data_IF_619516864598
#
_entry.id   IF_619516864598
#
_cell.length_a   1.000
_cell.length_b   1.000
_cell.length_c   1.000
_cell.angle_alpha   90.00
_cell.angle_beta   90.00
_cell.angle_gamma   90.00
#
_symmetry.space_group_name_H-M   'P 1'
#
loop_
_entity.id
_entity.type
_entity.pdbx_description
1 polymer ?
#
# COMPACT_ATOMS: atom_id res chain seq x y z
N UNK A 1 31.61 -20.52 20.69
CA UNK A 1 31.49 -19.22 20.72
C UNK A 1 31.94 -19.39 18.59
N UNK A 2 31.34 -18.86 18.10
CA UNK A 2 31.25 -18.63 16.88
C UNK A 2 31.06 -17.38 16.07
N UNK A 3 31.91 -16.79 15.71
CA UNK A 3 32.22 -15.03 15.27
C UNK A 3 31.43 -15.07 14.47
N UNK A 4 30.11 -14.59 14.06
CA UNK A 4 29.26 -13.98 12.83
C UNK A 4 30.34 -12.95 12.38
N UNK A 5 31.09 -12.75 11.97
CA UNK A 5 31.64 -11.43 10.78
C UNK A 5 29.91 -10.90 10.11
N UNK A 6 30.01 -9.84 10.78
CA UNK A 6 29.05 -8.50 10.07
C UNK A 6 30.03 -8.19 8.70
N UNK A 7 29.49 -8.17 7.68
CA UNK A 7 29.93 -8.34 6.46
C UNK A 7 31.10 -6.59 6.45
N UNK A 8 31.50 -6.00 5.79
CA UNK A 8 31.77 -4.80 5.57
C UNK A 8 31.31 -4.13 4.89
N UNK A 9 30.57 -3.25 5.63
CA UNK A 9 30.18 -1.93 5.24
C UNK A 9 30.84 -1.45 3.77
N UNK A 10 29.92 -1.94 2.33
CA UNK A 10 30.49 -1.11 1.48
C UNK A 10 29.98 -2.01 0.05
N UNK A 11 29.38 -3.38 0.10
CA UNK A 11 28.98 -3.84 -1.20
C UNK A 11 28.07 -3.45 -1.43
N UNK A 12 27.92 -2.86 -2.42
CA UNK A 12 26.27 -2.32 -3.25
C UNK A 12 25.47 -3.96 -3.57
N UNK A 13 24.36 -4.13 -2.92
CA UNK A 13 23.92 -5.61 -2.82
C UNK A 13 22.71 -5.19 -4.03
N UNK A 14 23.04 -6.47 -5.41
CA UNK A 14 22.54 -6.02 -6.29
C UNK A 14 21.08 -6.49 -6.49
N UNK A 15 20.32 -5.81 -7.38
CA UNK A 15 19.21 -5.53 -6.58
C UNK A 15 18.16 -6.16 -8.07
N UNK A 16 17.21 -7.17 -8.29
CA UNK A 16 16.88 -7.59 -9.30
C UNK A 16 15.10 -6.94 -8.99
N UNK A 17 14.88 -7.05 -10.21
CA UNK A 17 13.35 -6.13 -10.91
C UNK A 17 12.49 -7.06 -12.00
N UNK A 18 11.70 -7.79 -11.49
CA UNK A 18 10.70 -8.68 -12.35
C UNK A 18 9.20 -8.06 -12.52
N UNK A 19 9.07 -8.06 -13.94
CA UNK A 19 7.91 -7.45 -14.08
C UNK A 19 7.54 -5.89 -14.01
N UNK A 20 7.70 -5.16 -15.50
CA UNK A 20 7.84 -4.08 -15.82
C UNK A 20 6.73 -3.54 -16.15
N UNK A 21 6.02 -3.49 -15.58
CA UNK A 21 4.28 -3.29 -15.99
C UNK A 21 4.24 -1.89 -15.38
N UNK A 22 2.86 -1.60 -15.40
CA UNK A 22 2.65 0.02 -15.29
C UNK A 22 3.02 1.15 -13.95
N UNK A 23 3.50 0.25 -13.04
CA UNK A 23 3.77 0.10 -11.48
C UNK A 23 5.81 -0.18 -11.84
N UNK A 24 5.97 -1.52 -11.43
CA UNK A 24 7.19 -1.98 -11.97
C UNK A 24 8.00 -1.34 -12.17
N UNK A 25 7.93 -0.63 -13.48
CA UNK A 25 8.98 -0.09 -14.57
C UNK A 25 9.59 1.43 -13.59
N UNK A 26 8.34 1.95 -13.29
CA UNK A 26 9.00 3.77 -12.88
C UNK A 26 9.67 3.24 -11.50
N UNK A 27 9.14 1.88 -10.66
CA UNK A 27 9.75 1.80 -9.65
C UNK A 27 11.36 1.27 -9.85
N UNK A 28 11.59 0.61 -10.54
CA UNK A 28 12.57 0.06 -11.15
C UNK A 28 13.62 1.05 -11.72
N UNK A 29 13.30 2.14 -12.57
CA UNK A 29 13.78 3.26 -12.64
C UNK A 29 14.65 4.05 -11.87
N UNK A 30 13.98 4.05 -10.39
CA UNK A 30 14.70 4.66 -9.54
C UNK A 30 16.49 3.63 -9.01
N UNK A 31 15.96 3.09 -9.65
CA UNK A 31 17.28 1.87 -9.16
C UNK A 31 18.40 2.00 -10.03
N UNK A 32 18.28 2.05 -11.35
CA UNK A 32 19.08 2.04 -12.65
C UNK A 32 20.22 2.93 -12.27
N UNK A 33 21.28 2.41 -12.63
CA UNK A 33 22.98 2.84 -12.29
C UNK A 33 23.43 2.21 -11.00
N UNK A 34 22.74 1.38 -10.02
CA UNK A 34 22.98 0.66 -8.39
C UNK A 34 23.48 -0.12 -9.10
N UNK A 35 23.57 -1.27 -10.15
CA UNK A 35 23.83 -2.53 -10.24
C UNK A 35 21.99 -3.61 -10.24
N UNK A 36 20.95 -2.74 -11.20
CA UNK A 36 19.99 -2.96 -11.26
C UNK A 36 19.98 -4.15 -13.00
N UNK A 37 19.40 -5.43 -12.17
CA UNK A 37 19.15 -6.36 -12.99
C UNK A 37 17.62 -6.74 -13.54
N UNK A 38 17.17 -6.48 -14.54
CA UNK A 38 15.36 -6.39 -14.98
C UNK A 38 14.90 -7.62 -15.54
N UNK A 39 13.84 -8.24 -15.62
CA UNK A 39 13.34 -8.99 -16.21
C UNK A 39 12.09 -8.71 -16.58
N UNK A 40 11.49 -8.95 -17.84
CA UNK A 40 9.84 -8.53 -18.35
C UNK A 40 9.61 -10.06 -19.28
N UNK A 41 8.68 -10.37 -19.07
CA UNK A 41 7.80 -11.55 -20.22
C UNK A 41 8.04 -10.47 -21.65
N UNK A 42 7.82 -9.63 -21.51
CA UNK A 42 7.91 -8.72 -22.67
C UNK A 42 9.04 -8.00 -23.37
N UNK A 43 10.08 -8.53 -23.95
CA UNK A 43 11.28 -8.27 -23.99
C UNK A 43 11.51 -6.58 -24.30
N UNK A 44 10.54 -5.34 -24.56
CA UNK A 44 10.51 -4.53 -25.11
C UNK A 44 10.56 -3.64 -23.58
N UNK A 45 9.55 -3.76 -22.87
CA UNK A 45 9.41 -3.41 -21.47
C UNK A 45 10.69 -3.06 -20.96
N UNK A 46 11.75 -3.76 -21.66
CA UNK A 46 13.29 -3.85 -20.20
C UNK A 46 13.94 -2.60 -21.31
N UNK A 47 13.76 -2.61 -22.47
CA UNK A 47 14.81 -1.81 -23.24
C UNK A 47 15.07 -0.01 -22.88
N UNK A 48 13.57 0.71 -21.88
CA UNK A 48 14.04 1.85 -21.17
C UNK A 48 15.01 1.84 -20.12
N UNK A 49 14.99 0.93 -19.24
CA UNK A 49 16.20 0.69 -18.12
C UNK A 49 17.25 0.13 -18.66
N UNK A 50 17.32 -0.46 -19.47
CA UNK A 50 18.69 -0.81 -20.45
C UNK A 50 19.20 0.43 -20.63
N UNK A 51 18.55 1.23 -21.50
CA UNK A 51 19.36 2.36 -21.76
C UNK A 51 19.15 3.32 -20.40
N UNK A 52 18.75 3.10 -19.34
CA UNK A 52 19.75 3.62 -18.13
C UNK A 52 20.48 3.17 -17.53
N UNK A 53 20.97 1.76 -17.91
CA UNK A 53 22.23 1.17 -17.32
C UNK A 53 21.60 -0.28 -16.20
N UNK A 54 20.28 -0.14 -16.80
CA UNK A 54 19.99 -1.67 -16.14
C UNK A 54 20.84 -3.01 -17.05
N UNK A 55 20.95 -3.72 -16.28
CA UNK A 55 21.22 -5.19 -17.07
C UNK A 55 19.58 -6.06 -17.50
N UNK A 56 19.46 -6.43 -18.95
CA UNK A 56 18.29 -7.01 -19.04
C UNK A 56 18.87 -8.92 -18.73
N UNK A 57 18.27 -8.99 -18.30
CA UNK A 57 17.96 -10.49 -17.79
C UNK A 57 16.98 -11.43 -18.56
N UNK A 58 17.85 -12.93 -19.15
CA UNK A 58 17.27 -13.93 -19.96
C UNK A 58 16.09 -14.49 -19.76
N UNK A 59 16.02 -14.09 -17.68
CA UNK A 59 14.48 -15.10 -17.38
C UNK A 59 15.04 -14.24 -15.85
N UNK A 60 13.59 -15.13 -15.17
CA UNK A 60 13.69 -14.61 -13.63
C UNK A 60 14.52 -15.41 -13.07
N UNK A 61 14.96 -16.92 -13.75
CA UNK A 61 16.41 -17.87 -12.39
C UNK A 61 17.61 -16.80 -13.22
N UNK A 62 17.96 -16.47 -13.62
CA UNK A 62 19.28 -15.37 -14.60
C UNK A 62 19.58 -14.25 -13.35
N UNK A 63 18.05 -13.37 -13.12
CA UNK A 63 17.97 -12.35 -12.16
C UNK A 63 17.89 -12.97 -10.49
N UNK A 64 17.06 -14.03 -10.51
CA UNK A 64 17.34 -14.57 -8.54
C UNK A 64 18.85 -15.30 -8.56
N UNK A 65 19.50 -15.73 -9.38
CA UNK A 65 20.47 -16.39 -9.60
C UNK A 65 21.80 -15.22 -9.32
N UNK A 66 21.79 -13.90 -9.52
CA UNK A 66 22.80 -12.98 -9.36
C UNK A 66 22.53 -11.63 -8.70
N UNK A 67 21.30 -11.47 -7.68
CA UNK A 67 20.56 -10.61 -6.63
C UNK A 67 20.53 -11.38 -5.85
N UNK A 68 20.66 -10.28 -4.39
CA UNK A 68 20.68 -10.49 -2.89
C UNK A 68 19.09 -10.01 -2.97
N UNK A 69 18.66 -8.88 -3.40
CA UNK A 69 17.29 -8.82 -3.38
C UNK A 69 16.56 -8.74 -4.49
N UNK A 70 15.16 -9.60 -4.89
CA UNK A 70 14.37 -9.77 -6.12
C UNK A 70 13.02 -9.50 -5.77
N UNK A 71 12.77 -8.17 -6.42
CA UNK A 71 11.33 -7.25 -6.70
C UNK A 71 10.64 -8.15 -7.48
N UNK A 72 9.43 -8.51 -6.85
CA UNK A 72 8.55 -8.76 -7.93
C UNK A 72 6.82 -7.45 -8.38
N UNK A 73 6.60 -7.14 -9.28
CA UNK A 73 5.59 -6.68 -9.52
C UNK A 73 4.62 -7.15 -10.64
N UNK A 74 3.91 -8.00 -10.60
CA UNK A 74 3.26 -9.00 -11.32
C UNK A 74 1.74 -8.97 -11.23
N UNK A 75 1.09 -9.24 -12.24
CA UNK A 75 -0.67 -9.07 -12.28
C UNK A 75 -1.23 -9.57 -10.83
N UNK A 76 -1.05 -10.85 -10.59
CA UNK A 76 -1.44 -11.41 -9.45
C UNK A 76 -0.98 -12.71 -8.73
N UNK A 77 -2.07 -13.34 -8.02
CA UNK A 77 -1.70 -14.81 -7.34
C UNK A 77 -1.60 -15.43 -8.26
N UNK A 78 -1.57 -15.86 -9.40
CA UNK A 78 -0.67 -16.45 -9.93
C UNK A 78 0.87 -16.66 -10.54
N UNK A 79 0.74 -15.71 -11.13
CA UNK A 79 1.88 -15.33 -11.89
C UNK A 79 3.32 -14.48 -10.05
N UNK A 80 2.27 -14.60 -9.19
CA UNK A 80 3.63 -13.94 -8.60
C UNK A 80 3.59 -15.41 -7.17
N UNK A 81 3.02 -16.45 -7.55
CA UNK A 81 3.32 -17.68 -7.16
C UNK A 81 4.35 -18.66 -8.55
N UNK A 82 4.23 -18.68 -9.45
CA UNK A 82 5.18 -19.18 -11.21
C UNK A 82 6.33 -18.35 -10.56
N UNK A 83 6.49 -16.68 -10.67
CA UNK A 83 8.07 -16.28 -10.41
C UNK A 83 8.62 -16.22 -9.83
N UNK A 84 7.97 -16.55 -8.38
CA UNK A 84 8.27 -17.13 -7.12
C UNK A 84 8.69 -18.39 -7.07
N UNK A 85 8.35 -19.42 -7.69
CA UNK A 85 8.78 -21.10 -7.98
C UNK A 85 10.44 -20.78 -8.50
N UNK A 86 10.27 -20.14 -9.74
CA UNK A 86 11.49 -19.87 -10.19
C UNK A 86 12.60 -19.14 -9.35
N UNK A 87 12.03 -18.11 -8.68
CA UNK A 87 13.33 -17.43 -7.78
C UNK A 87 13.44 -18.21 -7.01
N UNK A 88 13.09 -19.11 -6.34
CA UNK A 88 13.37 -20.58 -5.10
C UNK A 88 14.17 -21.42 -5.97
N UNK A 89 13.43 -21.97 -6.99
CA UNK A 89 14.68 -23.20 -7.48
C UNK A 89 15.87 -22.10 -7.80
N UNK A 90 16.32 -20.92 -7.87
CA UNK A 90 17.54 -20.13 -8.56
C UNK A 90 18.52 -19.52 -7.89
N UNK A 91 18.03 -19.03 -6.69
CA UNK A 91 18.48 -17.87 -5.99
C UNK A 91 19.29 -18.58 -5.09
N UNK A 92 20.16 -17.96 -3.94
CA UNK A 92 20.89 -18.49 -3.15
C UNK A 92 20.89 -18.50 -2.26
N UNK A 93 21.01 -19.42 -1.18
CA UNK A 93 20.43 -19.25 -0.02
C UNK A 93 21.20 -17.70 1.22
N UNK A 94 20.19 -16.91 1.49
CA UNK A 94 20.23 -15.57 2.10
C UNK A 94 19.77 -14.58 1.17
N UNK A 95 19.19 -15.04 -0.09
CA UNK A 95 18.17 -14.11 -1.13
C UNK A 95 16.87 -13.61 -0.40
N UNK A 96 16.49 -12.59 -0.88
CA UNK A 96 15.23 -12.04 -0.36
C UNK A 96 14.60 -11.71 -1.56
N UNK A 97 13.46 -12.30 -1.50
CA UNK A 97 12.31 -12.52 -2.48
C UNK A 97 11.31 -11.19 -1.84
N UNK A 98 11.13 -10.13 -2.68
CA UNK A 98 10.12 -9.16 -2.02
C UNK A 98 8.74 -9.00 -3.17
N UNK A 99 7.43 -9.13 -2.77
CA UNK A 99 6.53 -8.92 -3.69
C UNK A 99 5.44 -7.94 -3.74
N UNK A 100 5.58 -7.14 -4.30
CA UNK A 100 4.86 -5.71 -4.57
C UNK A 100 3.51 -5.70 -5.15
N UNK A 101 3.37 -6.77 -5.85
CA UNK A 101 2.09 -7.05 -6.13
C UNK A 101 0.80 -7.37 -5.07
N UNK A 102 -0.75 -6.82 -5.10
CA UNK A 102 -1.23 -6.42 -4.49
C UNK A 102 -2.27 -8.52 -4.65
N UNK A 103 -2.02 -8.73 -3.28
CA UNK A 103 -2.76 -10.29 -3.52
C UNK A 103 -3.31 -11.03 -2.18
N UNK A 104 -3.53 -12.24 -1.91
CA UNK A 104 -3.81 -12.67 -1.14
C UNK A 104 -2.81 -12.62 0.31
N UNK A 105 -3.05 -12.43 1.13
CA UNK A 105 -2.04 -12.75 2.32
C UNK A 105 -1.65 -13.85 2.59
N UNK A 106 -2.34 -14.83 2.40
CA UNK A 106 -2.13 -16.47 2.32
C UNK A 106 -0.83 -17.17 0.93
N UNK A 107 -1.46 -16.30 0.01
CA UNK A 107 -0.02 -16.42 -1.39
C UNK A 107 1.58 -16.31 -0.94
N UNK A 108 1.53 -14.78 -0.08
CA UNK A 108 2.81 -14.77 0.45
C UNK A 108 3.12 -15.43 1.59
N UNK A 109 2.18 -15.90 2.69
CA UNK A 109 2.84 -16.72 3.75
C UNK A 109 2.91 -18.13 2.90
N UNK A 110 2.66 -18.87 2.06
CA UNK A 110 2.67 -19.99 1.63
C UNK A 110 4.05 -20.11 0.79
N UNK A 111 4.00 -18.91 0.04
CA UNK A 111 5.38 -18.75 -0.51
C UNK A 111 6.76 -18.96 0.13
N UNK A 112 6.03 -18.05 1.63
CA UNK A 112 7.07 -18.01 2.45
C UNK A 112 7.70 -19.36 3.24
N UNK A 113 6.76 -20.16 3.59
CA UNK A 113 6.69 -21.19 3.61
C UNK A 113 7.55 -22.07 3.31
N UNK A 114 7.67 -22.32 1.96
CA UNK A 114 8.45 -22.69 0.85
C UNK A 114 9.62 -22.49 0.85
N UNK A 115 9.76 -20.73 0.93
CA UNK A 115 11.50 -20.34 0.79
C UNK A 115 12.23 -20.46 1.91
N UNK A 116 11.59 -21.52 3.34
CA UNK A 116 12.49 -21.42 4.36
C UNK A 116 13.68 -23.05 4.03
N UNK A 117 13.24 -23.79 3.14
CA UNK A 117 13.73 -24.76 2.87
C UNK A 117 14.70 -24.43 1.49
N UNK A 118 14.99 -23.31 1.22
CA UNK A 118 16.50 -23.16 0.44
C UNK A 118 16.94 -21.76 1.13
N UNK A 119 16.53 -21.33 2.35
CA UNK A 119 17.64 -20.54 3.13
C UNK A 119 17.05 -19.03 2.44
N UNK A 120 15.81 -18.80 1.88
CA UNK A 120 15.27 -17.41 1.11
C UNK A 120 14.27 -16.95 2.07
N UNK A 121 14.59 -15.82 2.41
CA UNK A 121 13.64 -15.14 3.12
C UNK A 121 12.22 -14.34 1.84
N UNK A 122 11.32 -14.04 2.13
CA UNK A 122 10.45 -13.56 1.62
C UNK A 122 9.04 -12.35 2.56
N UNK A 123 8.83 -11.42 1.59
CA UNK A 123 8.13 -10.25 1.96
C UNK A 123 7.61 -9.64 1.62
N UNK A 124 6.66 -9.98 1.91
CA UNK A 124 5.11 -8.80 0.95
C UNK A 124 5.17 -7.55 1.66
N UNK A 125 5.31 -6.57 0.17
CA UNK A 125 5.95 -5.19 -0.05
C UNK A 125 5.20 -4.54 -0.43
N UNK A 126 3.43 -4.74 -0.42
CA UNK A 126 2.94 -3.92 -1.36
C UNK A 126 2.88 -2.25 -1.55
N UNK A 127 2.70 -1.93 -2.64
CA UNK A 127 3.11 0.29 -2.58
C UNK A 127 1.55 0.27 -2.58
N UNK A 128 1.51 1.76 -1.98
CA UNK A 128 0.71 2.82 -2.15
C UNK A 128 1.24 3.94 -2.78
N UNK A 129 0.28 4.76 -3.41
CA UNK A 129 0.69 6.26 -4.31
C UNK A 129 0.29 6.28 -5.55
N UNK A 130 0.06 4.99 -6.63
CA UNK A 130 0.05 4.67 -7.55
C UNK A 130 0.79 5.03 -8.26
N UNK A 131 0.04 5.07 -9.98
CA UNK A 131 1.59 5.56 -11.19
C UNK A 131 2.31 7.20 -10.45
N UNK A 132 1.62 7.68 -10.07
CA UNK A 132 2.30 9.38 -10.14
C UNK A 132 3.37 8.39 -8.72
N UNK A 133 2.95 8.52 -7.81
CA UNK A 133 3.87 8.30 -7.01
C UNK A 133 5.29 7.27 -6.88
N UNK A 134 4.64 6.05 -7.81
CA UNK A 134 6.17 5.35 -8.25
C UNK A 134 6.96 6.36 -9.04
N UNK A 135 6.55 7.14 -10.25
CA UNK A 135 7.27 7.87 -11.01
C UNK A 135 8.08 9.21 -10.24
N UNK A 136 7.06 9.58 -9.71
CA UNK A 136 7.60 10.60 -8.51
C UNK A 136 8.90 10.33 -7.34
N UNK A 137 8.83 8.62 -6.83
CA UNK A 137 10.05 8.34 -6.12
C UNK A 137 9.23 8.60 -4.67
N UNK A 138 7.84 8.54 -4.56
CA UNK A 138 6.99 9.28 -3.64
C UNK A 138 6.06 7.94 -2.84
N UNK A 139 6.15 6.33 -2.60
CA UNK A 139 5.58 5.32 -2.85
C UNK A 139 5.49 5.60 -1.13
N UNK A 140 4.44 4.93 -0.43
CA UNK A 140 4.42 4.13 0.71
C UNK A 140 4.68 2.74 -0.09
N UNK A 141 5.58 2.36 0.76
CA UNK A 141 5.47 1.21 1.29
C UNK A 141 4.89 -0.09 2.25
N UNK A 142 4.13 -1.05 2.53
CA UNK A 142 4.03 -1.97 3.92
C UNK A 142 4.46 -3.14 3.81
N UNK A 143 6.19 -3.13 4.81
CA UNK A 143 6.36 -4.39 4.52
C UNK A 143 6.09 -5.43 5.31
N UNK A 144 5.66 -6.61 5.24
CA UNK A 144 5.39 -7.88 6.01
C UNK A 144 6.26 -8.90 5.91
N UNK A 145 7.50 -9.04 6.97
CA UNK A 145 8.46 -10.27 6.96
C UNK A 145 9.34 -10.24 8.20
N UNK A 146 9.81 -10.64 8.43
CA UNK A 146 11.38 -10.77 9.40
C UNK A 146 11.62 -8.94 9.92
N UNK A 147 12.15 -8.82 11.15
CA UNK A 147 13.18 -7.50 10.89
C UNK A 147 14.44 -7.63 10.31
N UNK A 148 14.98 -8.70 10.32
CA UNK A 148 16.17 -8.82 9.26
C UNK A 148 15.90 -9.05 7.69
N UNK A 149 14.70 -9.54 6.95
CA UNK A 149 14.72 -9.08 5.97
C UNK A 149 14.13 -7.60 5.56
N UNK A 150 13.35 -7.21 6.26
CA UNK A 150 13.09 -5.74 6.45
C UNK A 150 13.86 -4.44 6.41
N UNK A 151 15.06 -4.75 7.28
CA UNK A 151 15.71 -3.83 7.51
C UNK A 151 17.24 -3.92 5.85
N UNK A 152 17.15 -5.50 4.95
CA UNK A 152 18.00 -5.30 4.07
C UNK A 152 16.82 -5.01 2.73
N UNK A 153 15.62 -4.77 3.15
CA UNK A 153 14.84 -3.70 1.48
C UNK A 153 14.49 -2.42 1.78
N UNK A 154 14.77 -2.04 3.49
CA UNK A 154 14.60 -0.41 3.61
C UNK A 154 15.16 0.74 2.91
N UNK A 155 16.44 0.13 2.75
CA UNK A 155 17.36 1.30 1.65
C UNK A 155 17.12 1.09 -0.02
N UNK A 156 16.89 0.07 -0.27
CA UNK A 156 16.54 -0.33 -2.20
C UNK A 156 15.61 -0.20 -2.45
N UNK A 157 14.39 -0.32 -0.67
CA UNK A 157 13.06 0.54 -1.38
C UNK A 157 12.76 2.36 -0.70
N UNK A 158 13.30 2.91 -0.82
CA UNK A 158 13.73 3.90 -0.10
C UNK A 158 14.03 4.89 -1.19
N UNK A 159 14.86 4.18 -2.61
CA UNK A 159 14.85 4.59 -3.54
C UNK A 159 13.81 5.30 -4.29
N UNK A 160 12.50 4.61 -4.15
CA UNK A 160 11.48 4.67 -5.00
C UNK A 160 9.94 5.25 -3.97
N UNK A 161 10.74 4.86 -2.64
CA UNK A 161 9.30 5.54 -1.70
C UNK A 161 9.57 5.96 -0.53
N UNK A 162 8.67 7.38 -0.51
CA UNK A 162 8.86 8.51 0.62
C UNK A 162 8.94 7.61 2.48
N UNK A 163 7.81 6.53 2.51
CA UNK A 163 7.48 5.98 3.49
C UNK A 163 7.49 4.27 3.48
N UNK A 164 8.80 3.80 4.24
CA UNK A 164 8.81 2.37 4.34
C UNK A 164 8.43 1.90 5.43
N UNK A 165 7.41 1.01 5.67
CA UNK A 165 6.95 0.78 7.21
C UNK A 165 7.25 -0.84 7.54
N UNK A 166 7.69 -1.23 8.84
CA UNK A 166 7.18 -2.83 8.85
C UNK A 166 6.41 -2.98 9.64
N UNK A 167 5.41 -3.23 9.00
CA UNK A 167 3.90 -4.01 9.41
C UNK A 167 3.74 -5.31 10.20
N UNK A 168 4.65 -5.79 10.20
CA UNK A 168 4.59 -7.36 11.01
C UNK A 168 5.10 -8.32 10.47
N UNK A 169 4.95 -9.81 10.54
CA UNK A 169 5.40 -10.77 9.93
C UNK A 169 4.94 -10.77 8.68
N UNK A 170 5.13 -11.82 7.68
CA UNK A 170 4.21 -11.95 6.42
C UNK A 170 2.86 -12.62 6.43
N UNK A 171 2.33 -11.55 5.31
CA UNK A 171 0.91 -11.35 4.83
C UNK A 171 0.82 -9.74 5.63
N UNK A 172 1.30 -9.39 6.78
CA UNK A 172 0.96 -8.05 7.15
C UNK A 172 0.82 -7.08 6.28
N UNK A 173 1.90 -6.77 5.31
CA UNK A 173 1.77 -6.02 4.31
C UNK A 173 0.88 -6.09 3.62
N UNK A 174 0.44 -6.91 2.98
CA UNK A 174 -1.06 -7.36 2.15
C UNK A 174 -1.59 -7.07 2.89
N UNK A 175 -2.10 -7.36 3.89
CA UNK A 175 -3.41 -7.15 5.11
C UNK A 175 -4.06 -5.88 5.13
N UNK A 176 -2.08 -4.60 4.94
CA UNK A 176 -2.31 -3.60 5.92
C UNK A 176 -3.21 -2.73 4.48
N UNK A 177 -2.28 -3.54 3.11
CA UNK A 177 -2.85 -2.33 1.90
C UNK A 177 -4.07 -3.13 1.41
N UNK A 178 -4.78 -4.41 2.19
CA UNK A 178 -6.27 -4.15 1.44
C UNK A 178 -7.32 -3.50 2.13
N UNK A 179 -6.73 -3.42 3.90
CA UNK A 179 -7.66 -2.24 4.46
C UNK A 179 -7.41 -0.97 4.03
N UNK A 180 -6.29 -0.26 3.45
CA UNK A 180 -5.65 0.68 3.10
C UNK A 180 -6.77 0.99 1.32
N UNK A 181 -6.84 -0.02 0.62
CA UNK A 181 -7.61 0.11 -0.39
C UNK A 181 -8.89 -0.05 -0.52
N UNK A 182 -9.48 -0.60 0.62
CA UNK A 182 -10.42 -0.68 1.21
C UNK A 182 -11.37 0.55 1.58
N UNK A 183 -10.80 1.21 2.68
CA UNK A 183 -11.18 3.07 2.59
C UNK A 183 -10.43 3.50 1.65
N UNK A 184 -9.63 3.28 0.10
CA UNK A 184 -9.99 4.64 -0.53
C UNK A 184 -10.73 3.96 -1.65
N UNK A 185 -11.05 2.73 -2.13
CA UNK A 185 -11.96 2.52 -2.67
C UNK A 185 -13.53 3.06 -2.97
N UNK A 186 -14.18 3.05 -1.37
CA UNK A 186 -15.15 3.54 -0.11
C UNK A 186 -15.16 4.81 -0.55
N UNK A 187 -14.06 4.89 0.00
CA UNK A 187 -13.92 7.15 -0.52
C UNK A 187 -14.02 7.38 -1.76
N UNK A 188 -14.12 7.06 -2.94
CA UNK A 188 -14.12 6.94 -4.44
C UNK A 188 -15.71 7.39 -4.43
N UNK A 189 -16.55 6.09 -3.87
CA UNK A 189 -17.76 6.31 -3.88
C UNK A 189 -18.57 7.09 -2.78
N UNK A 190 -18.27 7.81 -1.95
CA UNK A 190 -18.63 9.04 -1.19
C UNK A 190 -18.54 10.13 -1.91
N UNK A 191 -17.18 9.94 -2.63
CA UNK A 191 -17.11 11.75 -2.99
C UNK A 191 -17.89 11.27 -4.35
N UNK A 192 -18.60 10.29 -5.26
CA UNK A 192 -19.62 10.37 -6.47
C UNK A 192 -20.84 10.83 -5.84
N UNK A 193 -21.20 10.32 -4.72
CA UNK A 193 -22.30 10.57 -3.92
C UNK A 193 -22.24 12.19 -4.00
N UNK A 194 -21.05 12.54 -3.05
CA UNK A 194 -21.18 14.15 -2.92
C UNK A 194 -20.80 14.87 -4.05
N UNK A 195 -20.36 14.72 -5.03
CA UNK A 195 -20.33 15.42 -6.46
C UNK A 195 -22.16 15.63 -7.23
N UNK A 196 -23.00 14.08 -7.39
CA UNK A 196 -24.11 14.03 -7.65
C UNK A 196 -25.27 14.91 -6.69
N UNK A 197 -25.02 15.17 -5.40
CA UNK A 197 -25.45 16.17 -4.45
C UNK A 197 -25.22 17.89 -4.67
N UNK A 198 -23.97 17.75 -4.84
CA UNK A 198 -23.25 18.97 -5.21
C UNK A 198 -23.94 19.44 -6.79
N UNK A 199 -23.79 18.77 -7.87
CA UNK A 199 -24.32 19.26 -9.01
C UNK A 199 -25.25 19.59 -9.17
N UNK A 200 -26.46 18.76 -8.86
CA UNK A 200 -28.03 19.01 -8.46
C UNK A 200 -28.64 20.33 -7.72
N UNK A 201 -27.51 20.62 -6.75
CA UNK A 201 -27.59 21.67 -6.16
C UNK A 201 -26.81 23.20 -6.68
N UNK A 202 -26.76 22.90 -8.12
CA UNK A 202 -25.80 24.17 -8.76
C UNK A 202 -24.30 24.52 -8.54
N UNK A 203 -23.67 23.25 -7.79
CA UNK A 203 -22.69 23.83 -7.56
C UNK A 203 -21.24 23.28 -8.57
N UNK A 204 -20.53 23.92 -9.01
CA UNK A 204 -19.55 23.70 -9.58
C UNK A 204 -18.58 22.34 -9.17
N UNK A 205 -18.38 21.41 -9.58
CA UNK A 205 -17.98 20.43 -9.14
C UNK A 205 -16.35 20.49 -9.18
N UNK A 206 -15.68 21.33 -10.32
CA UNK A 206 -14.44 21.81 -9.99
C UNK A 206 -14.04 22.76 -9.14
N UNK A 207 -14.55 23.51 -8.22
CA UNK A 207 -14.75 24.63 -6.97
C UNK A 207 -14.83 23.41 -6.38
N UNK A 208 -15.79 22.74 -6.15
CA UNK A 208 -16.25 21.55 -4.86
C UNK A 208 -14.71 20.85 -5.02
N UNK A 209 -13.90 20.10 -6.14
CA UNK A 209 -12.93 19.45 -5.75
C UNK A 209 -11.80 19.96 -5.73
N UNK A 210 -11.50 21.31 -5.64
CA UNK A 210 -10.26 21.84 -5.37
C UNK A 210 -10.64 22.54 -3.72
N UNK A 211 -11.75 22.74 -3.56
CA UNK A 211 -11.72 22.56 -1.41
C UNK A 211 -11.56 21.68 -1.02
N UNK A 212 -12.63 20.68 -1.53
CA UNK A 212 -11.40 18.92 -0.89
C UNK A 212 -10.19 18.57 -0.69
N UNK A 213 -9.72 18.61 -2.30
CA UNK A 213 -8.29 18.54 -1.90
C UNK A 213 -7.40 19.97 -1.10
N UNK A 214 -7.91 20.71 -0.91
CA UNK A 214 -7.20 21.46 0.01
C UNK A 214 -7.74 21.12 1.73
N UNK A 215 -8.47 21.06 1.93
CA UNK A 215 -8.72 20.58 2.94
C UNK A 215 -8.22 19.19 3.18
N UNK A 216 -8.01 18.05 2.84
CA UNK A 216 -7.79 16.95 2.63
C UNK A 216 -6.02 16.82 3.18
N UNK A 217 -5.32 17.89 2.48
CA UNK A 217 -4.48 18.01 2.45
C UNK A 217 -3.43 18.57 3.48
N UNK A 218 -4.69 19.44 4.51
CA UNK A 218 -4.48 19.85 6.20
C UNK A 218 -4.29 19.21 7.11
N UNK A 219 -5.75 18.76 6.78
CA UNK A 219 -6.32 17.36 7.55
C UNK A 219 -6.07 15.92 7.95
N UNK A 220 -5.66 15.84 6.87
CA UNK A 220 -5.05 13.74 6.11
C UNK A 220 -6.48 13.37 6.04
N UNK A 221 -7.49 13.91 5.48
CA UNK A 221 -9.12 13.54 4.90
C UNK A 221 -9.21 12.14 5.61
N UNK A 222 -9.72 11.07 5.03
CA UNK A 222 -10.19 9.98 5.25
C UNK A 222 -9.04 9.29 6.28
N UNK A 223 -8.11 9.56 6.51
CA UNK A 223 -7.10 8.76 7.81
C UNK A 223 -6.73 9.88 8.81
N UNK A 224 -7.75 10.95 8.54
CA UNK A 224 -7.66 12.05 10.16
C UNK A 224 -8.13 10.98 11.00
N UNK A 225 -9.16 10.71 11.34
CA UNK A 225 -9.81 9.54 12.47
C UNK A 225 -8.64 8.60 13.11
N UNK A 226 -7.55 7.93 12.24
CA UNK A 226 -6.75 6.51 12.61
C UNK A 226 -6.21 6.83 13.77
N UNK A 227 -6.05 7.53 15.24
CA UNK A 227 -5.54 8.03 15.54
C UNK A 227 -5.04 7.17 16.64
N UNK A 228 -6.06 5.93 16.91
CA UNK A 228 -5.92 5.04 17.79
C UNK A 228 -5.18 3.60 17.63
N UNK A 229 -4.41 3.29 18.45
CA UNK A 229 -3.79 1.58 18.35
C UNK A 229 -4.73 0.25 18.54
N UNK A 230 -6.21 0.80 18.75
CA UNK A 230 -7.31 -0.02 18.82
C UNK A 230 -8.70 0.69 18.50
N UNK A 231 -9.41 -0.41 17.56
CA UNK A 231 -10.93 -0.06 17.46
C UNK A 231 -11.64 -0.64 18.84
N UNK A 232 -11.17 -0.59 19.41
CA UNK A 232 -12.12 -1.15 20.70
C UNK A 232 -12.94 0.06 21.14
N UNK A 233 -14.76 -0.06 21.69
CA UNK A 233 -15.20 0.93 21.80
C UNK A 233 -14.15 2.34 23.26
N UNK A 234 -14.82 3.29 22.91
CA UNK A 234 -14.14 4.30 24.10
C UNK A 234 -14.49 4.56 25.66
N UNK A 235 -14.17 4.41 26.27
CA UNK A 235 -14.16 4.54 27.63
C UNK A 235 -14.15 6.49 28.29
N UNK A 236 -15.01 7.15 28.58
CA UNK A 236 -15.29 8.08 28.98
C UNK A 236 -13.75 9.10 29.75
N UNK A 237 -13.09 7.95 30.42
CA UNK A 237 -11.64 8.29 30.74
C UNK A 237 -10.96 8.47 29.97
N UNK A 238 -10.93 7.60 28.27
CA UNK A 238 -9.93 8.06 27.14
C UNK A 238 -9.37 9.44 26.86
N UNK A 239 -8.11 9.59 26.82
CA UNK A 239 -7.73 11.18 26.45
C UNK A 239 -8.45 11.41 24.99
N UNK A 240 -8.87 10.36 24.13
CA UNK A 240 -9.81 11.27 22.87
C UNK A 240 -10.86 10.79 22.74
N UNK A 241 -11.74 10.82 24.19
CA UNK A 241 -13.36 10.67 24.30
C UNK A 241 -14.10 11.70 23.08
N UNK A 242 -13.57 12.76 24.78
CA UNK A 242 -14.59 14.13 24.29
C UNK A 242 -14.05 14.82 22.81
N UNK A 243 -13.30 14.78 22.06
CA UNK A 243 -13.19 15.24 20.83
C UNK A 243 -13.31 14.10 19.78
N UNK A 244 -13.67 13.03 20.04
CA UNK A 244 -14.10 11.82 19.16
C UNK A 244 -15.97 12.14 19.17
N UNK A 245 -16.21 12.52 20.61
CA UNK A 245 -17.69 12.97 20.62
C UNK A 245 -18.35 13.76 19.89
N UNK A 246 -17.42 14.99 20.25
CA UNK A 246 -17.40 16.29 19.20
C UNK A 246 -17.31 16.01 17.76
N UNK A 247 -16.58 15.22 17.26
CA UNK A 247 -16.20 14.92 15.92
C UNK A 247 -17.84 14.16 15.55
N UNK A 248 -18.23 13.15 16.43
CA UNK A 248 -19.52 12.36 15.98
C UNK A 248 -20.68 13.42 15.79
N UNK A 249 -20.92 14.46 17.11
CA UNK A 249 -22.18 15.01 17.38
C UNK A 249 -22.20 16.18 15.90
N UNK A 250 -21.43 16.68 15.63
CA UNK A 250 -20.55 17.46 14.62
C UNK A 250 -21.19 16.28 12.79
N UNK A 251 -20.19 15.47 12.77
CA UNK A 251 -20.39 14.97 11.73
C UNK A 251 -22.04 14.50 11.38
N UNK A 252 -22.59 13.36 12.39
CA UNK A 252 -23.70 13.54 12.05
C UNK A 252 -24.79 14.50 12.11
N UNK A 253 -24.77 15.41 12.62
CA UNK A 253 -25.55 16.88 12.24
C UNK A 253 -25.52 17.19 10.58
N UNK A 254 -24.74 17.33 10.35
CA UNK A 254 -24.10 17.43 8.88
C UNK A 254 -24.16 16.40 7.84
N UNK A 255 -23.81 15.18 8.10
CA UNK A 255 -25.04 14.22 7.32
C UNK A 255 -26.03 14.36 7.45
N UNK A 256 -26.81 14.58 8.65
CA UNK A 256 -28.70 14.85 8.30
C UNK A 256 -28.90 16.03 7.47
N UNK A 257 -28.21 17.02 7.60
CA UNK A 257 -28.47 18.06 6.42
C UNK A 257 -28.17 18.03 5.19
N UNK A 258 -27.11 17.15 5.18
CA UNK A 258 -27.08 16.66 3.56
C UNK A 258 -27.57 15.51 3.09
N UNK A 259 -28.36 14.62 3.55
CA UNK A 259 -29.35 13.76 3.45
C UNK A 259 -30.61 14.61 3.50
N UNK A 260 -31.39 15.51 3.99
CA UNK A 260 -32.57 16.40 3.82
C UNK A 260 -31.98 17.11 2.43
N UNK A 261 -30.50 18.01 1.77
CA UNK A 261 -30.85 18.25 1.09
C UNK A 261 -30.79 17.53 -0.37
N UNK A 262 -30.68 15.78 0.08
CA UNK A 262 -30.42 15.25 -1.09
C UNK A 262 -31.62 15.08 -1.59
N UNK A 263 -32.44 14.56 0.11
CA UNK A 263 -34.19 14.10 -0.77
C UNK A 263 -34.97 15.37 -1.27
N UNK A 264 -34.61 16.27 -1.20
CA UNK A 264 -35.02 17.08 -1.45
C UNK A 264 -34.85 18.08 -2.91
N UNK A 265 -33.92 17.68 -3.64
CA UNK A 265 -33.23 17.63 -4.67
C UNK A 265 -33.32 16.18 -5.69
N UNK A 266 -34.15 15.23 -5.16
CA UNK A 266 -34.53 13.95 -5.57
C UNK A 266 -33.02 12.94 -5.82
N UNK A 267 -31.95 13.37 -5.12
CA UNK A 267 -30.44 12.66 -5.28
C UNK A 267 -30.24 11.33 -4.40
N UNK A 268 -30.18 10.58 -5.09
CA UNK A 268 -29.87 8.92 -4.13
C UNK A 268 -28.80 8.65 -3.61
N UNK A 269 -28.33 8.92 -2.24
CA UNK A 269 -27.20 9.00 -1.36
C UNK A 269 -27.03 7.74 -0.16
N UNK A 270 -26.94 6.74 -1.15
CA UNK A 270 -27.53 5.53 0.06
C UNK A 270 -26.16 5.05 0.88
N UNK A 271 -24.58 5.86 0.79
CA UNK A 271 -23.71 5.22 1.63
C UNK A 271 -23.88 6.38 2.49
N UNK A 272 -24.34 7.79 2.02
CA UNK A 272 -24.54 8.55 3.11
C UNK A 272 -25.10 8.18 4.22
N UNK A 273 -26.71 7.62 4.09
CA UNK A 273 -27.41 6.94 5.21
C UNK A 273 -26.94 5.98 6.28
N UNK A 274 -26.42 4.91 5.26
CA UNK A 274 -25.38 3.91 5.92
C UNK A 274 -24.14 4.86 6.92
N UNK A 275 -23.79 5.58 6.36
CA UNK A 275 -22.48 6.51 7.08
C UNK A 275 -23.15 7.41 8.36
N UNK A 276 -23.95 7.49 8.15
CA UNK A 276 -24.92 8.31 9.39
C UNK A 276 -25.06 7.25 10.45
N UNK A 277 -26.14 6.04 9.69
CA UNK A 277 -26.23 4.95 11.14
C UNK A 277 -24.86 4.75 11.55
N UNK A 278 -24.12 5.00 11.17
CA UNK A 278 -23.02 4.34 11.45
C UNK A 278 -21.53 4.92 12.41
N UNK A 279 -21.61 6.11 12.10
CA UNK A 279 -20.87 7.10 12.25
C UNK A 279 -20.49 7.35 14.00
N UNK A 280 -21.24 6.87 14.89
CA UNK A 280 -20.76 6.92 15.79
C UNK A 280 -19.98 5.69 16.30
N UNK A 281 -20.63 4.54 15.93
CA UNK A 281 -19.71 3.42 16.35
C UNK A 281 -18.90 2.96 15.56
N UNK A 282 -18.13 3.71 14.54
CA UNK A 282 -17.16 4.07 13.88
C UNK A 282 -16.12 4.79 14.16
N UNK A 283 -15.89 5.84 14.89
CA UNK A 283 -15.49 6.11 15.98
C UNK A 283 -15.08 5.60 17.51
N UNK A 284 -16.04 4.21 17.97
CA UNK A 284 -15.69 3.79 18.95
C UNK A 284 -16.89 4.52 20.30
N UNK A 285 -17.70 5.05 19.84
CA UNK A 285 -18.42 5.22 20.59
C UNK A 285 -19.93 4.83 20.55
N UNK A 286 -19.83 3.72 21.67
CA UNK A 286 -20.48 2.47 21.49
C UNK A 286 -21.80 2.86 22.51
N UNK A 287 -23.42 2.75 22.10
CA UNK A 287 -23.88 2.91 23.52
C UNK A 287 -24.60 3.98 24.03
N UNK A 288 -24.63 5.20 23.73
CA UNK A 288 -24.99 6.17 23.68
C UNK A 288 -26.27 6.84 22.58
N UNK A 289 -27.37 6.08 22.88
CA UNK A 289 -28.60 6.24 22.03
C UNK A 289 -28.32 8.24 21.76
N UNK A 290 -28.54 8.55 20.48
CA UNK A 290 -29.33 9.91 20.48
C UNK A 290 -30.65 10.38 21.56
N UNK A 291 -30.28 11.29 22.56
CA UNK A 291 -30.98 11.94 23.11
C UNK A 291 -31.88 13.06 22.61
#
# INVERSE_FOLDING_TARGET
MSDARVPPQGERRAVGFVGLGQMGAPMATHLAGRGLAVYDARAEAMAPLVKAGARAARSVAEVAAHCDLVSVMVRDDAQVTEVGEEVLASARPGTVLAVHSTIRARTAEDLASRARRYGIEVVDAPVSGGFMGASAGSLAVMVGGSDEAFERCREPFGAWADLVLHMGPVGAGTRAKLARNMLHFISFTAAAEAQRLAEAAGVSLRKLGRVVRHTDAITGGAGSIMLRPTTAPLEPDDDLYDILRHTRDLGEKDLALALELADELGVDTPLARIALDRFGAGLGLVGEAND
#
